data_IF_984714236027
#
_entry.id   IF_984714236027
#
_cell.length_a   1.000
_cell.length_b   1.000
_cell.length_c   1.000
_cell.angle_alpha   90.00
_cell.angle_beta   90.00
_cell.angle_gamma   90.00
#
_symmetry.space_group_name_H-M   'P 1'
#
loop_
_entity.id
_entity.type
_entity.pdbx_description
1 polymer ?
#
# COMPACT_ATOMS: atom_id res chain seq x y z
N UNK A 1 -4.81 3.25 -2.27
CA UNK A 1 -3.47 2.41 -1.32
C UNK A 1 -3.84 1.05 -0.60
N UNK A 2 -5.14 1.42 0.17
CA UNK A 2 -5.42 -0.07 0.95
C UNK A 2 -6.39 -1.13 0.78
N UNK A 3 -6.95 -0.60 -0.59
CA UNK A 3 -7.39 -1.87 -1.56
C UNK A 3 -6.73 -2.30 -2.29
N UNK A 4 -5.50 -1.75 -2.94
CA UNK A 4 -4.75 -2.29 -3.40
C UNK A 4 -3.58 -2.94 -2.86
N UNK A 5 -3.49 -2.98 -1.87
CA UNK A 5 -2.85 -4.29 -0.78
C UNK A 5 -3.52 -5.55 -0.55
N UNK A 6 -5.24 -5.45 -0.31
CA UNK A 6 -6.26 -6.16 -0.16
C UNK A 6 -6.23 -6.92 -1.27
N UNK A 7 -6.25 -6.40 -2.48
CA UNK A 7 -6.75 -7.17 -4.14
C UNK A 7 -5.05 -7.90 -3.86
N UNK A 8 -4.26 -7.05 -3.70
CA UNK A 8 -3.07 -7.77 -4.23
C UNK A 8 -2.94 -8.47 -3.45
N UNK A 9 -2.99 -8.46 -2.15
CA UNK A 9 -2.79 -9.95 -0.95
C UNK A 9 -4.06 -11.45 -1.48
N UNK A 10 -4.97 -10.65 -2.07
CA UNK A 10 -6.42 -11.52 -2.52
C UNK A 10 -5.51 -12.67 -3.76
N UNK A 11 -4.59 -11.73 -4.49
CA UNK A 11 -4.22 -12.37 -5.64
C UNK A 11 -3.11 -13.29 -5.78
N UNK A 12 -2.72 -13.48 -4.33
CA UNK A 12 -1.28 -14.38 -3.82
C UNK A 12 -0.12 -13.41 -3.95
N UNK A 13 0.17 -12.03 -4.06
CA UNK A 13 1.40 -11.34 -4.44
C UNK A 13 2.06 -11.79 -3.15
N UNK A 14 3.31 -11.25 -3.15
CA UNK A 14 4.06 -11.78 -1.53
C UNK A 14 3.81 -10.11 -0.96
N UNK A 15 4.08 -10.00 0.37
CA UNK A 15 4.16 -8.50 1.49
C UNK A 15 5.30 -7.57 0.11
N UNK A 16 6.81 -8.28 0.09
CA UNK A 16 7.44 -7.60 -0.12
C UNK A 16 6.85 -6.64 -1.69
N UNK A 17 6.35 -7.49 -2.86
CA UNK A 17 6.24 -6.65 -3.77
C UNK A 17 4.80 -5.98 -3.66
N UNK A 18 4.43 -5.97 -2.73
CA UNK A 18 3.04 -4.85 -2.29
C UNK A 18 3.46 -3.42 -1.73
N UNK A 19 4.95 -4.01 -0.90
CA UNK A 19 5.34 -3.08 -0.13
C UNK A 19 6.09 -1.62 -1.35
N UNK A 20 6.46 -2.47 -2.42
CA UNK A 20 7.07 -1.29 -3.28
C UNK A 20 6.26 -0.78 -4.14
N UNK A 21 5.00 -1.71 -4.68
CA UNK A 21 4.27 -1.54 -5.58
C UNK A 21 3.22 -0.99 -5.14
N UNK A 22 2.81 -0.60 -4.09
CA UNK A 22 2.13 0.24 -3.34
C UNK A 22 2.20 1.52 -3.36
N UNK A 23 3.32 1.70 -3.41
CA UNK A 23 4.03 3.61 -3.58
C UNK A 23 4.22 4.15 -4.57
N UNK A 24 3.78 3.02 -5.65
CA UNK A 24 3.43 3.85 -7.27
C UNK A 24 1.70 4.11 -7.70
N UNK A 25 1.04 3.63 -6.75
CA UNK A 25 -0.51 3.73 -6.63
C UNK A 25 -0.96 4.70 -7.03
N UNK A 26 -0.29 5.38 -6.07
CA UNK A 26 -0.56 7.33 -6.66
C UNK A 26 0.19 8.19 -6.65
N UNK A 27 0.10 9.07 -7.65
CA UNK A 27 1.26 10.24 -7.85
C UNK A 27 0.84 11.24 -6.51
N UNK A 28 1.36 12.19 -6.79
CA UNK A 28 1.06 13.82 -6.17
C UNK A 28 0.01 14.63 -6.89
N UNK A 29 0.42 14.51 -8.22
CA UNK A 29 -0.53 14.91 -8.99
C UNK A 29 -2.29 14.41 -9.09
N UNK A 30 -2.19 12.98 -8.27
CA UNK A 30 -3.78 12.17 -8.18
C UNK A 30 -4.23 12.66 -6.93
N UNK A 31 -3.71 13.69 -6.26
CA UNK A 31 -4.05 14.20 -5.02
C UNK A 31 -3.92 15.77 -4.55
N UNK A 32 -4.79 15.74 -3.77
CA UNK A 32 -4.89 17.63 -3.41
C UNK A 32 -3.33 17.74 -2.43
N UNK A 33 -3.50 19.10 -2.70
CA UNK A 33 -2.00 19.80 -2.12
C UNK A 33 -1.45 19.53 -0.52
N UNK A 34 -0.86 18.58 -0.10
CA UNK A 34 -0.66 18.21 1.08
C UNK A 34 -1.01 17.24 1.51
N UNK A 35 -1.44 16.51 0.68
CA UNK A 35 -2.36 15.22 0.91
C UNK A 35 -1.30 14.44 1.29
N UNK A 36 0.52 14.28 0.41
CA UNK A 36 1.38 13.26 0.51
C UNK A 36 2.22 13.50 2.09
N UNK A 37 2.35 14.77 2.58
CA UNK A 37 2.99 15.05 3.46
C UNK A 37 1.85 14.59 4.72
N UNK A 38 0.89 14.79 4.69
CA UNK A 38 0.05 14.19 5.49
C UNK A 38 0.05 12.43 5.85
N UNK A 39 0.01 11.85 4.80
CA UNK A 39 0.17 10.47 4.88
C UNK A 39 1.82 9.93 4.84
N UNK A 40 2.71 9.68 5.81
CA UNK A 40 3.95 9.14 6.44
C UNK A 40 3.41 7.68 6.26
N UNK A 41 2.59 7.15 6.12
CA UNK A 41 2.84 5.57 7.00
C UNK A 41 1.07 5.27 6.71
N UNK A 42 1.25 3.78 5.69
CA UNK A 42 -0.37 3.27 5.47
C UNK A 42 0.20 2.10 6.08
N UNK A 43 -0.63 1.11 6.76
CA UNK A 43 -0.39 -0.06 7.30
C UNK A 43 -1.83 -0.50 7.34
N UNK A 44 -2.03 -2.18 6.39
CA UNK A 44 -3.13 -2.48 5.98
C UNK A 44 -2.78 -4.17 6.43
N UNK A 45 -3.48 -4.60 7.01
CA UNK A 45 -3.29 -6.29 7.63
C UNK A 45 -4.15 -6.95 6.85
N UNK A 46 -3.89 -8.44 5.73
CA UNK A 46 -3.99 -8.51 4.13
C UNK A 46 -3.97 -9.96 4.76
N UNK A 47 -5.18 -10.73 4.60
CA UNK A 47 -4.89 -11.73 4.57
C UNK A 47 -4.87 -12.62 2.71
N UNK A 48 -2.87 -13.34 3.02
CA UNK A 48 -1.96 -13.79 1.77
C UNK A 48 -2.58 -15.47 2.39
N UNK A 49 -2.42 -16.05 0.91
CA UNK A 49 -2.32 -17.77 0.89
C UNK A 49 -1.78 -18.27 1.90
N UNK A 50 -0.89 -17.96 2.58
CA UNK A 50 -0.10 -18.20 3.86
C UNK A 50 -0.12 -17.79 5.12
N UNK A 51 -1.31 -16.94 5.31
CA UNK A 51 -1.99 -16.39 6.76
C UNK A 51 -2.35 -14.79 6.55
N UNK A 52 -2.39 -14.41 7.63
CA UNK A 52 -2.45 -12.86 7.71
C UNK A 52 -1.45 -12.22 8.08
N UNK A 53 -1.10 -11.27 7.36
CA UNK A 53 0.00 -10.33 7.55
C UNK A 53 0.17 -8.91 7.46
N UNK A 54 0.91 -8.14 8.38
CA UNK A 54 0.40 -6.47 8.46
C UNK A 54 1.68 -6.12 6.95
N UNK A 55 1.16 -5.52 5.93
CA UNK A 55 2.31 -4.30 4.97
C UNK A 55 2.07 -3.10 5.19
N UNK A 56 3.39 -2.77 5.25
CA UNK A 56 3.78 -1.10 5.83
C UNK A 56 4.71 -0.21 5.03
N UNK A 57 3.68 0.94 3.99
CA UNK A 57 4.00 1.52 3.09
C UNK A 57 4.43 2.60 3.67
N UNK A 58 5.98 2.72 3.69
CA UNK A 58 6.08 4.34 4.10
C UNK A 58 6.29 5.09 2.94
N UNK A 59 6.36 6.76 2.94
CA UNK A 59 5.70 7.76 1.95
C UNK A 59 5.16 7.24 0.74
N UNK A 60 3.87 6.47 0.80
CA UNK A 60 2.85 5.93 -0.10
C UNK A 60 2.89 6.56 -1.73
N UNK A 61 3.09 7.95 -1.06
CA UNK A 61 2.22 8.91 -2.30
C UNK A 61 3.73 9.67 -2.47
N UNK A 62 4.80 9.57 -3.07
CA UNK A 62 6.14 10.01 -3.27
C UNK A 62 6.06 11.56 -3.66
#
# INVERSE_FOLDING_TARGET
>A
IAAYVLEGARDGRSVTDLMEAGRAVLTREDVMEGVPEMIGTVAVEATFPDGTKLVTLHQPIP
#
